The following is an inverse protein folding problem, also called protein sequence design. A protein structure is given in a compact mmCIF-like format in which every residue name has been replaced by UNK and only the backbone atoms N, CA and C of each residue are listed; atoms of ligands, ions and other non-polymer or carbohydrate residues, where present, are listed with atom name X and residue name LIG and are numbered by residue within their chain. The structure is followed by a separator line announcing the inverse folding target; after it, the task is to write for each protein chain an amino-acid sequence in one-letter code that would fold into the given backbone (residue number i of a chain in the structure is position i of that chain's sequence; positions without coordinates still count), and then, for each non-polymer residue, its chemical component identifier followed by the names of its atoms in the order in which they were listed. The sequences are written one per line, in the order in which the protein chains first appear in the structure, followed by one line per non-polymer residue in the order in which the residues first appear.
data_IF_699299298768
#
_entry.id   IF_699299298768
#
_cell.length_a   1.000
_cell.length_b   1.000
_cell.length_c   1.000
_cell.angle_alpha   90.00
_cell.angle_beta   90.00
_cell.angle_gamma   90.00
#
_symmetry.space_group_name_H-M   'P 1'
#
loop_
_entity.id
_entity.type
_entity.pdbx_description
1 polymer ?
#
# COMPACT_ATOMS: atom_id res chain seq x y z
N UNK A 1 -11.70 16.16 -16.51
CA UNK A 1 -10.89 14.38 -17.00
C UNK A 1 -10.37 14.92 -18.38
N UNK A 2 -9.11 15.11 -17.35
CA UNK A 2 -8.23 14.87 -18.91
C UNK A 2 -7.73 13.83 -19.23
N UNK A 3 -7.97 13.13 -20.60
CA UNK A 3 -7.84 11.95 -21.16
C UNK A 3 -6.44 11.64 -21.77
N UNK A 4 -5.36 11.70 -20.89
CA UNK A 4 -4.21 10.96 -20.86
C UNK A 4 -4.14 9.27 -21.12
N UNK A 5 -3.94 9.39 -22.17
CA UNK A 5 -3.75 7.68 -22.64
C UNK A 5 -3.04 7.12 -21.49
N UNK A 6 -3.50 6.20 -20.80
CA UNK A 6 -3.10 4.84 -19.36
C UNK A 6 -1.77 4.74 -20.69
N UNK A 7 -0.30 4.35 -20.35
CA UNK A 7 0.66 3.94 -20.78
C UNK A 7 0.51 2.60 -21.04
N UNK A 8 0.82 1.82 -22.13
CA UNK A 8 0.73 0.14 -22.26
C UNK A 8 1.74 -0.59 -21.28
N UNK A 9 1.29 -1.24 -20.16
CA UNK A 9 2.13 -1.76 -19.14
C UNK A 9 2.67 -3.39 -20.13
N UNK A 10 4.03 -3.38 -19.36
CA UNK A 10 4.48 -4.70 -20.50
C UNK A 10 4.11 -5.70 -19.10
N UNK A 11 4.10 -5.38 -18.39
CA UNK A 11 3.58 -6.51 -17.32
C UNK A 11 2.32 -6.45 -16.26
N UNK A 12 1.22 -7.06 -16.69
CA UNK A 12 0.26 -7.12 -15.66
C UNK A 12 0.15 -7.56 -14.65
N UNK A 13 0.39 -6.92 -13.47
CA UNK A 13 0.05 -8.14 -12.18
C UNK A 13 -1.31 -8.18 -11.89
N UNK A 14 -1.40 -10.15 -11.73
CA UNK A 14 -2.95 -10.14 -11.73
C UNK A 14 -2.62 -10.85 -10.13
N UNK A 15 -3.78 -11.17 -9.53
CA UNK A 15 -3.78 -12.50 -8.31
C UNK A 15 -3.59 -13.82 -9.02
N UNK A 16 -3.46 -14.22 -10.25
CA UNK A 16 -3.27 -15.49 -10.58
C UNK A 16 -1.20 -15.57 -10.65
N UNK A 17 -0.82 -14.83 -10.97
CA UNK A 17 0.76 -13.70 -11.51
C UNK A 17 1.22 -14.14 -10.00
N UNK A 18 0.50 -13.39 -9.11
CA UNK A 18 1.09 -13.17 -7.53
C UNK A 18 1.04 -14.49 -6.67
N UNK A 19 0.01 -15.65 -7.07
CA UNK A 19 -0.25 -16.78 -6.32
C UNK A 19 0.78 -17.87 -7.10
N UNK A 20 1.58 -17.72 -8.30
CA UNK A 20 2.89 -18.13 -9.09
C UNK A 20 4.20 -18.07 -8.30
N UNK A 21 4.30 -16.63 -7.93
CA UNK A 21 5.40 -16.57 -7.46
C UNK A 21 5.71 -15.95 -6.19
N UNK A 22 4.60 -16.10 -5.50
CA UNK A 22 4.72 -15.74 -3.74
C UNK A 22 5.86 -16.39 -2.92
N UNK A 23 6.09 -18.04 -3.34
CA UNK A 23 6.59 -18.10 -2.55
C UNK A 23 8.47 -17.86 -2.93
N UNK A 24 8.51 -16.93 -3.82
CA UNK A 24 9.96 -16.33 -3.96
C UNK A 24 9.62 -15.04 -4.04
N UNK A 25 8.35 -14.65 -3.53
CA UNK A 25 8.41 -13.35 -3.56
C UNK A 25 8.98 -11.99 -2.82
N UNK A 26 9.20 -12.62 -1.18
CA UNK A 26 10.00 -11.83 0.02
C UNK A 26 11.42 -11.92 -0.69
N UNK A 27 11.91 -12.89 -1.47
CA UNK A 27 13.60 -12.81 -1.62
C UNK A 27 13.87 -11.79 -2.94
N UNK A 28 12.78 -11.77 -3.93
CA UNK A 28 12.96 -11.02 -4.75
C UNK A 28 12.47 -9.43 -4.46
N UNK A 29 11.51 -9.36 -3.90
CA UNK A 29 11.17 -7.95 -3.21
C UNK A 29 12.24 -7.57 -2.33
N UNK A 30 12.97 -8.32 -1.57
CA UNK A 30 14.13 -7.72 -0.70
C UNK A 30 15.36 -7.40 -1.21
N UNK A 31 15.70 -7.97 -2.55
CA UNK A 31 16.42 -8.13 -3.30
C UNK A 31 16.55 -6.98 -4.36
N UNK A 32 15.39 -6.60 -5.38
CA UNK A 32 15.17 -5.49 -6.07
C UNK A 32 14.86 -4.43 -5.44
N UNK A 33 13.61 -4.14 -4.03
CA UNK A 33 13.35 -3.32 -3.71
C UNK A 33 13.57 -2.78 -2.12
N UNK A 34 14.66 -2.90 -1.80
CA UNK A 34 15.57 -2.60 -0.18
C UNK A 34 14.64 -1.66 0.44
N UNK A 35 13.73 -0.24 -0.09
CA UNK A 35 13.87 0.66 -0.10
C UNK A 35 12.21 -0.02 0.82
N UNK A 36 11.46 -0.97 0.61
CA UNK A 36 10.27 -1.25 1.36
C UNK A 36 10.54 -1.49 2.66
N UNK A 37 11.71 -1.79 3.52
CA UNK A 37 11.62 -2.14 4.94
C UNK A 37 11.97 -0.65 5.60
N UNK A 38 12.12 0.50 4.79
CA UNK A 38 12.17 1.79 5.45
C UNK A 38 10.44 2.50 5.60
N UNK A 39 9.46 2.05 4.37
CA UNK A 39 8.08 2.06 4.08
C UNK A 39 7.74 1.17 5.75
N UNK A 40 7.90 0.06 5.70
CA UNK A 40 7.13 -0.78 7.17
C UNK A 40 7.91 -0.17 8.50
N UNK A 41 8.86 0.47 8.24
CA UNK A 41 9.42 0.87 9.54
C UNK A 41 8.90 2.32 9.98
N UNK A 42 8.29 3.10 8.74
CA UNK A 42 8.15 4.45 9.07
C UNK A 42 6.26 4.33 9.43
N UNK A 43 5.37 3.20 8.34
CA UNK A 43 4.14 2.95 8.75
C UNK A 43 3.84 3.10 10.30
N UNK A 44 4.97 1.87 10.74
CA UNK A 44 4.79 1.26 12.09
C UNK A 44 5.25 2.35 13.53
N UNK A 45 6.10 3.80 13.11
CA UNK A 45 6.48 3.90 13.70
C UNK A 45 5.55 5.34 14.81
N UNK A 46 5.84 5.26 15.60
CA UNK A 46 4.75 5.39 16.70
C UNK A 46 3.55 4.83 17.06
N UNK A 47 3.18 4.22 16.56
CA UNK A 47 2.22 3.25 16.96
C UNK A 47 2.68 2.18 17.82
N UNK A 48 1.82 1.77 18.99
CA UNK A 48 2.23 1.09 20.23
C UNK A 48 0.91 0.09 20.56
N UNK A 49 -0.52 0.40 19.85
CA UNK A 49 -1.65 -0.37 20.40
C UNK A 49 -2.38 -0.18 19.25
N UNK A 50 -3.73 -0.60 19.11
CA UNK A 50 -4.80 -0.78 18.23
C UNK A 50 -5.07 -1.67 17.43
N UNK A 51 -5.81 -1.49 16.24
CA UNK A 51 -5.98 -2.78 15.23
C UNK A 51 -5.62 -2.09 14.09
N UNK A 52 -4.76 -2.78 13.12
CA UNK A 52 -3.86 -2.32 11.84
C UNK A 52 -4.41 -3.24 11.05
N UNK A 53 -4.73 -2.54 9.44
CA UNK A 53 -5.23 -3.33 8.69
C UNK A 53 -4.05 -2.93 7.23
N UNK A 54 -3.86 -3.73 6.89
CA UNK A 54 -2.44 -4.21 5.51
C UNK A 54 -3.76 -4.16 4.59
N UNK A 55 -3.43 -3.27 3.80
CA UNK A 55 -4.49 -3.33 2.29
C UNK A 55 -3.32 -4.11 1.52
N UNK A 56 -3.89 -5.01 0.60
CA UNK A 56 -3.02 -5.79 -0.04
C UNK A 56 -1.90 -6.03 0.71
N UNK A 57 -1.94 -7.07 1.76
CA UNK A 57 -0.88 -7.55 3.12
C UNK A 57 0.16 -8.28 2.13
N UNK A 58 0.05 -8.67 0.83
CA UNK A 58 0.97 -9.83 0.45
C UNK A 58 1.48 -11.27 1.51
N UNK A 59 2.68 -11.36 1.59
CA UNK A 59 2.97 -12.37 2.26
C UNK A 59 2.97 -11.99 3.70
N UNK A 60 2.39 -11.22 3.89
CA UNK A 60 2.47 -10.56 5.87
C UNK A 60 3.34 -9.94 6.43
N UNK A 61 4.44 -9.51 5.64
CA UNK A 61 5.42 -9.18 6.22
C UNK A 61 5.75 -7.45 6.94
N UNK A 62 4.73 -7.11 7.05
CA UNK A 62 4.61 -5.65 7.51
C UNK A 62 3.25 -6.17 8.52
N UNK A 63 2.60 -7.04 8.50
CA UNK A 63 2.04 -7.44 9.77
C UNK A 63 2.92 -8.66 10.68
N UNK A 64 3.89 -9.34 9.95
CA UNK A 64 4.71 -9.94 10.82
C UNK A 64 5.52 -8.75 12.13
N UNK A 65 5.91 -7.59 11.38
CA UNK A 65 6.38 -6.55 12.51
C UNK A 65 5.73 -5.79 13.26
N UNK A 66 4.36 -5.88 13.05
CA UNK A 66 3.20 -4.66 13.76
C UNK A 66 2.53 -6.04 15.01
N UNK A 67 2.79 -6.80 14.71
CA UNK A 67 2.48 -8.44 15.99
C UNK A 67 3.53 -8.28 16.83
N UNK A 68 4.87 -8.19 16.16
CA UNK A 68 5.74 -8.03 17.39
C UNK A 68 5.56 -6.97 18.25
N UNK A 69 4.66 -5.72 17.88
CA UNK A 69 4.70 -4.58 18.74
C UNK A 69 3.37 -4.89 19.56
N UNK A 70 2.58 -6.03 19.47
CA UNK A 70 1.51 -6.35 20.29
C UNK A 70 -0.13 -5.68 19.64
N UNK A 71 0.24 -4.99 18.07
CA UNK A 71 -0.97 -4.74 17.45
C UNK A 71 -1.97 -5.78 17.08
N UNK A 72 -3.15 -5.28 16.90
CA UNK A 72 -4.16 -6.08 16.41
C UNK A 72 -3.98 -5.81 15.10
N UNK A 73 -3.60 -7.71 14.29
CA UNK A 73 -2.90 -7.61 12.56
C UNK A 73 -4.24 -8.04 12.39
N UNK A 74 -5.18 -7.45 10.86
CA UNK A 74 -5.12 -7.52 9.87
C UNK A 74 -4.75 -7.36 8.64
N UNK A 75 -5.31 -8.15 7.86
CA UNK A 75 -4.71 -8.38 6.19
C UNK A 75 -6.01 -8.98 5.04
N UNK A 76 -5.65 -7.93 4.02
CA UNK A 76 -6.36 -8.13 3.01
C UNK A 76 -5.81 -8.41 1.78
N UNK A 77 -5.69 -9.64 1.11
CA UNK A 77 -5.46 -9.83 -0.24
C UNK A 77 -6.61 -10.17 -1.35
N UNK A 78 -5.98 -10.40 -2.54
CA UNK A 78 -6.82 -11.15 -3.66
C UNK A 78 -5.92 -12.38 -4.07
N UNK A 79 -5.03 -12.66 -3.62
CA UNK A 79 -3.75 -13.63 -3.95
C UNK A 79 -4.23 -14.55 -2.42
N UNK A 80 -4.92 -15.98 -2.86
CA UNK A 80 -4.74 -17.00 -2.12
C UNK A 80 -3.16 -17.33 -1.70
N UNK A 81 -2.33 -17.73 -2.57
CA UNK A 81 -0.67 -18.17 -2.30
C UNK A 81 -0.05 -17.26 -1.43
N UNK A 82 -0.42 -15.97 -1.36
CA UNK A 82 0.05 -14.18 -0.48
C UNK A 82 -0.70 -14.92 0.65
N UNK A 83 -1.63 -14.92 0.98
CA UNK A 83 -2.36 -15.27 2.13
C UNK A 83 -2.41 -16.35 3.01
N UNK A 84 -1.90 -17.51 2.06
CA UNK A 84 -0.87 -19.04 2.68
C UNK A 84 -0.09 -18.98 3.20
N UNK A 85 1.07 -18.10 2.41
CA UNK A 85 2.48 -17.57 3.38
C UNK A 85 2.24 -16.49 4.32
N UNK A 86 1.29 -15.67 4.53
CA UNK A 86 0.82 -14.60 5.50
C UNK A 86 0.71 -15.20 6.77
N UNK A 87 -0.54 -16.18 6.71
CA UNK A 87 -1.05 -17.11 7.75
C UNK A 87 0.11 -17.83 8.19
N UNK A 88 1.13 -18.15 7.71
CA UNK A 88 1.97 -19.47 8.48
C UNK A 88 2.96 -17.97 9.25
N UNK A 89 3.26 -17.31 8.71
CA UNK A 89 3.97 -15.94 9.16
C UNK A 89 3.97 -15.32 10.15
N UNK A 90 2.20 -15.26 10.33
CA UNK A 90 1.81 -14.30 11.34
C UNK A 90 0.74 -15.09 11.98
N UNK A 91 0.97 -16.55 12.39
CA UNK A 91 -0.84 -17.40 12.58
C UNK A 91 -1.93 -16.45 13.33
N UNK A 92 -1.53 -15.16 14.52
CA UNK A 92 -1.94 -14.96 15.04
C UNK A 92 -2.86 -13.28 14.78
N UNK A 93 -2.60 -13.30 13.43
CA UNK A 93 -2.84 -12.49 12.35
C UNK A 93 -4.45 -12.52 11.76
N UNK A 94 -5.96 -12.03 11.52
CA UNK A 94 -6.93 -12.16 10.60
C UNK A 94 -6.48 -12.13 9.35
N UNK A 95 -6.60 -12.73 8.35
CA UNK A 95 -6.34 -12.63 7.20
C UNK A 95 -8.08 -12.84 5.78
N UNK A 96 -8.38 -11.79 5.85
CA UNK A 96 -9.67 -12.03 4.71
C UNK A 96 -8.75 -11.73 3.01
N UNK A 97 -9.50 -13.06 2.27
CA UNK A 97 -9.34 -13.30 1.00
C UNK A 97 -10.27 -11.66 0.47
N UNK A 98 -10.16 -11.20 -0.43
CA UNK A 98 -10.96 -9.91 -0.62
C UNK A 98 -10.15 -8.76 -1.48
N UNK A 99 -10.97 -7.80 -2.40
CA UNK A 99 -10.66 -6.78 -2.87
C UNK A 99 -10.30 -5.70 -2.24
N UNK A 100 -9.55 -4.74 -2.56
CA UNK A 100 -9.22 -3.47 -1.86
C UNK A 100 -10.29 -2.46 -2.52
N UNK A 101 -10.96 -2.68 -4.04
CA UNK A 101 -12.24 -1.79 -4.36
C UNK A 101 -13.25 -2.06 -3.33
N UNK A 102 -13.34 -3.29 -2.77
CA UNK A 102 -15.17 -3.24 -1.63
C UNK A 102 -14.23 -4.67 -0.68
N UNK A 103 -14.01 -3.73 0.05
CA UNK A 103 -13.08 -4.48 1.91
C UNK A 103 -14.15 -4.83 2.32
N UNK A 104 -14.53 -6.54 2.77
CA UNK A 104 -15.16 -7.12 3.38
C UNK A 104 -14.73 -6.97 5.10
N UNK A 105 -15.02 -5.74 5.40
CA UNK A 105 -14.86 -5.20 6.74
C UNK A 105 -16.19 -4.08 6.86
N UNK A 106 -16.41 -3.83 8.03
CA UNK A 106 -17.24 -2.46 8.04
C UNK A 106 -17.07 -1.34 8.16
N UNK A 107 -17.61 -1.04 8.36
CA UNK A 107 -17.39 0.56 8.20
C UNK A 107 -16.69 1.10 9.63
N UNK A 108 -15.65 1.92 9.92
CA UNK A 108 -14.72 2.59 10.87
C UNK A 108 -14.59 1.26 12.33
N UNK A 109 -13.96 0.40 11.15
CA UNK A 109 -13.45 -0.63 12.58
C UNK A 109 -12.15 -0.66 12.49
N UNK A 110 -11.13 -0.20 11.86
CA UNK A 110 -9.60 -0.25 12.37
C UNK A 110 -8.99 0.94 12.68
N UNK A 111 -8.25 1.23 13.74
CA UNK A 111 -7.11 2.06 14.21
C UNK A 111 -6.67 3.11 12.89
N UNK A 112 -5.98 2.16 12.51
CA UNK A 112 -5.36 2.25 10.90
C UNK A 112 -5.99 1.72 10.25
N UNK A 113 -5.27 2.15 8.96
CA UNK A 113 -5.58 1.56 7.33
C UNK A 113 -4.22 1.76 6.77
N UNK A 114 -3.05 0.46 6.36
CA UNK A 114 -2.64 1.26 6.15
C UNK A 114 -1.76 0.12 4.26
N UNK A 115 -1.12 0.58 4.16
CA UNK A 115 -0.87 -0.16 2.04
C UNK A 115 0.73 0.36 2.30
N UNK A 116 1.41 -0.76 1.63
CA UNK A 116 3.14 -0.79 1.06
C UNK A 116 3.17 -1.19 -0.42
N UNK A 117 3.30 -0.60 -0.86
CA UNK A 117 3.95 -0.66 -2.70
C UNK A 117 2.65 -2.00 -3.22
N UNK A 118 1.66 -1.70 -3.18
CA UNK A 118 0.44 -2.48 -3.97
C UNK A 118 -1.06 -1.69 -4.55
N UNK A 119 -0.90 -0.22 -4.28
CA UNK A 119 -1.47 0.39 -4.93
C UNK A 119 -1.30 1.06 -6.26
N UNK A 120 -0.21 0.62 -7.03
CA UNK A 120 0.35 1.17 -7.60
C UNK A 120 0.40 0.95 -9.44
N UNK A 121 -0.50 -0.21 -9.29
CA UNK A 121 -0.54 -0.80 -10.63
C UNK A 121 -1.72 0.49 -11.67
N UNK A 122 -0.78 -0.07 -13.03
CA UNK A 122 -1.65 0.98 -14.40
C UNK A 122 -3.12 1.26 -14.35
N UNK A 123 -3.71 0.00 -14.01
CA UNK A 123 -5.17 0.15 -14.33
C UNK A 123 -6.19 0.39 -13.03
N UNK A 124 -5.12 0.70 -11.66
CA UNK A 124 -5.99 0.92 -10.80
C UNK A 124 -6.46 2.18 -10.49
N UNK A 125 -7.75 1.98 -9.61
CA UNK A 125 -8.54 3.09 -9.86
C UNK A 125 -8.01 3.53 -7.92
N UNK A 126 -7.06 3.80 -7.94
CA UNK A 126 -6.90 4.32 -6.34
C UNK A 126 -7.63 5.57 -5.89
N UNK A 127 -8.72 6.48 -6.18
CA UNK A 127 -9.25 7.22 -5.40
C UNK A 127 -10.70 6.00 -4.85
N UNK A 128 -11.12 4.81 -5.54
CA UNK A 128 -12.07 3.86 -5.24
C UNK A 128 -11.07 3.35 -3.81
N UNK A 129 -9.80 2.98 -4.05
CA UNK A 129 -9.16 2.11 -2.91
C UNK A 129 -8.95 3.40 -2.31
N UNK A 130 -8.58 4.57 -1.96
CA UNK A 130 -8.67 5.72 -0.97
C UNK A 130 -10.13 5.62 -0.35
N UNK A 131 -11.06 5.95 -1.05
CA UNK A 131 -12.56 5.78 -0.41
C UNK A 131 -12.87 4.77 0.71
N UNK A 132 -12.30 3.65 0.26
CA UNK A 132 -12.37 2.36 0.94
C UNK A 132 -11.76 2.17 2.43
N UNK A 133 -10.21 2.80 2.30
CA UNK A 133 -9.63 2.68 2.99
C UNK A 133 -10.17 3.50 4.42
N UNK A 134 -10.56 5.00 3.63
CA UNK A 134 -11.51 5.80 4.28
C UNK A 134 -13.00 5.28 5.23
N UNK A 135 -13.56 4.54 4.07
CA UNK A 135 -14.58 3.82 4.96
C UNK A 135 -14.14 3.13 6.38
N UNK A 136 -13.56 2.25 6.16
CA UNK A 136 -12.92 0.83 7.02
C UNK A 136 -12.06 1.74 8.31
N UNK A 137 -11.81 2.70 8.37
CA UNK A 137 -10.71 3.62 9.00
C UNK A 137 -11.54 4.21 9.91
N UNK A 138 -11.41 4.16 11.69
CA UNK A 138 -12.37 4.71 12.66
C UNK A 138 -12.24 6.33 12.51
N UNK A 139 -12.96 6.98 13.02
CA UNK A 139 -12.82 8.73 12.85
C UNK A 139 -11.52 8.71 13.93
N UNK A 140 -11.02 9.46 14.34
CA UNK A 140 -9.46 9.69 14.51
C UNK A 140 -8.68 8.60 14.56
N UNK A 141 -9.00 7.66 13.46
CA UNK A 141 -7.80 6.84 13.59
C UNK A 141 -7.01 7.37 11.77
N UNK A 142 -6.01 6.68 11.78
CA UNK A 142 -4.82 7.29 10.69
C UNK A 142 -4.74 6.33 9.50
N UNK A 143 -4.78 7.12 8.41
CA UNK A 143 -4.35 6.05 7.24
C UNK A 143 -3.17 6.50 6.76
N UNK A 144 -2.43 5.02 6.49
CA UNK A 144 -0.47 5.46 6.02
C UNK A 144 -0.16 4.82 5.09
N UNK A 145 0.29 5.23 3.86
CA UNK A 145 0.66 4.92 2.37
C UNK A 145 2.15 5.22 2.61
N UNK A 146 2.71 3.93 1.78
CA UNK A 146 4.16 3.71 1.85
C UNK A 146 4.50 3.28 0.42
N UNK A 147 4.85 4.32 -0.35
CA UNK A 147 4.41 3.67 -1.86
C UNK A 147 5.30 4.88 -2.74
N UNK A 148 5.44 4.07 -3.97
CA UNK A 148 5.78 4.90 -5.25
C UNK A 148 4.66 6.22 -5.70
N UNK A 149 5.41 7.55 -5.58
CA UNK A 149 4.51 8.17 -6.17
C UNK A 149 5.19 9.70 -7.01
N UNK A 150 3.98 10.21 -7.55
CA UNK A 150 4.51 11.45 -8.37
C UNK A 150 5.38 12.16 -7.34
N UNK A 151 7.02 12.61 -7.86
CA UNK A 151 7.86 14.03 -7.03
C UNK A 151 6.87 15.15 -6.99
N UNK A 152 6.65 15.83 -6.33
CA UNK A 152 5.97 17.15 -6.27
C UNK A 152 7.29 18.22 -7.13
N UNK A 153 8.47 18.42 -7.15
CA UNK A 153 9.17 18.82 -8.29
C UNK A 153 10.06 17.49 -9.30
N UNK A 154 9.59 17.28 -10.14
CA UNK A 154 9.43 16.13 -11.06
C UNK A 154 11.60 16.40 -11.93
N UNK A 155 12.58 15.85 -11.51
CA UNK A 155 13.87 15.42 -12.11
C UNK A 155 13.98 15.17 -13.27
N UNK A 156 14.84 15.18 -14.25
CA UNK A 156 15.74 14.29 -14.93
C UNK A 156 15.46 12.82 -14.64
N UNK A 157 16.09 12.84 -13.22
CA UNK A 157 16.06 11.18 -12.66
C UNK A 157 14.74 10.84 -12.67
N UNK A 158 13.59 11.32 -11.70
CA UNK A 158 12.90 10.79 -11.34
C UNK A 158 12.03 10.81 -12.89
N UNK A 159 11.83 11.24 -13.70
CA UNK A 159 11.34 10.74 -15.38
C UNK A 159 11.51 9.68 -15.41
N UNK A 160 13.01 9.31 -15.47
CA UNK A 160 13.51 7.89 -15.76
C UNK A 160 13.40 6.91 -15.11
N UNK A 161 13.33 7.29 -14.02
CA UNK A 161 12.69 6.26 -12.77
C UNK A 161 11.62 6.05 -13.37
N UNK A 162 10.71 6.67 -13.31
CA UNK A 162 8.88 6.77 -13.58
C UNK A 162 8.74 6.16 -14.97
N UNK A 163 9.68 5.72 -15.88
CA UNK A 163 9.48 5.29 -17.07
C UNK A 163 9.73 3.35 -16.75
N UNK A 164 10.51 3.19 -16.09
CA UNK A 164 11.30 2.13 -15.31
C UNK A 164 10.18 1.56 -14.57
N UNK A 165 9.37 2.25 -13.55
CA UNK A 165 8.06 1.92 -13.17
C UNK A 165 6.70 1.43 -14.15
N UNK A 166 6.60 2.28 -14.90
CA UNK A 166 5.54 2.05 -15.93
C UNK A 166 5.86 0.69 -16.96
N UNK A 167 7.32 0.53 -17.18
CA UNK A 167 7.96 -0.43 -18.02
C UNK A 167 7.38 -1.51 -17.43
N UNK A 168 7.80 -1.86 -15.64
CA UNK A 168 7.72 -2.95 -14.72
C UNK A 168 6.37 -2.93 -14.74
N UNK A 169 5.46 -2.13 -14.71
CA UNK A 169 3.59 -2.31 -14.71
C UNK A 169 3.56 -1.77 -13.18
N UNK A 170 3.88 -1.07 -13.02
CA UNK A 170 4.00 0.09 -11.48
C UNK A 170 3.49 1.41 -12.24
N UNK A 171 2.96 1.75 -11.61
CA UNK A 171 2.46 3.53 -12.01
C UNK A 171 2.70 4.29 -10.41
N UNK A 172 3.24 5.67 -10.77
CA UNK A 172 3.45 6.83 -9.53
C UNK A 172 1.91 7.55 -9.79
N UNK A 173 1.22 7.26 -8.46
CA UNK A 173 0.01 8.24 -8.39
C UNK A 173 0.00 9.56 -7.42
N UNK A 174 -0.74 10.19 -7.64
CA UNK A 174 -0.33 12.04 -7.23
C UNK A 174 -1.68 11.13 -5.46
N UNK A 175 -1.31 10.53 -4.87
CA UNK A 175 -2.02 10.36 -3.61
C UNK A 175 -2.63 11.96 -2.72
N UNK A 176 -1.29 12.19 -2.44
CA UNK A 176 -1.77 13.70 -1.86
C UNK A 176 -2.60 14.68 -2.33
N UNK A 177 -2.54 14.88 -3.78
CA UNK A 177 -3.44 15.54 -4.42
C UNK A 177 -5.25 14.60 -4.49
N UNK A 178 -5.24 13.38 -4.28
CA UNK A 178 -6.36 12.38 -4.66
C UNK A 178 -7.55 13.05 -2.83
N UNK A 179 -6.18 12.55 -1.95
CA UNK A 179 -7.09 13.12 -0.65
C UNK A 179 -7.21 14.81 -0.44
N UNK A 180 -6.28 15.21 -0.91
CA UNK A 180 -6.64 16.69 -1.09
C UNK A 180 -8.14 17.04 -1.53
N UNK A 181 -8.62 16.10 -3.07
CA UNK A 181 -9.57 16.34 -3.36
C UNK A 181 -10.62 15.76 -2.72
N UNK A 182 -10.46 14.75 -1.85
CA UNK A 182 -11.57 14.16 -0.76
C UNK A 182 -11.89 15.11 0.45
N UNK A 183 -11.05 16.26 0.73
CA UNK A 183 -11.20 17.07 1.85
C UNK A 183 -10.29 16.70 2.91
N UNK A 184 -8.94 15.77 2.61
CA UNK A 184 -7.77 15.16 3.72
C UNK A 184 -6.98 16.17 3.57
N UNK A 185 -5.95 16.87 4.74
CA UNK A 185 -4.79 17.03 5.09
C UNK A 185 -4.14 15.82 4.72
N UNK A 186 -3.02 15.62 4.27
CA UNK A 186 -1.86 14.76 3.93
C UNK A 186 -0.64 15.49 4.54
N UNK A 187 0.16 14.56 5.39
CA UNK A 187 1.37 14.79 6.09
C UNK A 187 2.54 14.15 5.04
N UNK A 188 3.26 14.47 4.56
CA UNK A 188 4.27 13.63 3.42
C UNK A 188 5.91 13.97 4.07
N UNK A 189 6.35 12.58 3.41
CA UNK A 189 7.79 12.36 3.70
C UNK A 189 8.52 11.64 2.89
N UNK A 190 9.50 12.13 2.29
CA UNK A 190 10.34 11.32 1.22
C UNK A 190 11.39 10.38 1.98
N UNK A 191 11.28 9.31 1.88
CA UNK A 191 12.18 7.96 2.10
C UNK A 191 12.83 7.61 0.99
N UNK A 192 12.85 8.40 -0.13
CA UNK A 192 13.89 7.85 -0.98
C UNK A 192 13.56 7.84 -2.53
N UNK A 193 14.22 7.26 -3.46
CA UNK A 193 13.87 7.10 -5.01
C UNK A 193 14.35 9.10 -5.06
N UNK A 194 14.70 9.65 -5.58
CA UNK A 194 14.67 11.03 -5.58
C UNK A 194 13.08 11.84 -5.36
N UNK A 195 12.55 11.15 -4.37
CA UNK A 195 11.30 11.99 -3.91
C UNK A 195 10.19 10.96 -4.31
N UNK A 196 10.41 10.01 -4.96
CA UNK A 196 9.55 9.07 -5.42
C UNK A 196 8.61 8.00 -4.19
N UNK A 197 9.59 7.49 -3.78
CA UNK A 197 9.16 6.88 -2.63
C UNK A 197 8.80 7.76 -1.49
N UNK A 198 7.39 7.58 -0.76
CA UNK A 198 7.32 9.10 0.06
C UNK A 198 6.65 8.16 0.99
N UNK A 199 6.50 8.25 2.18
CA UNK A 199 5.40 7.95 3.41
C UNK A 199 4.50 8.97 3.54
N UNK A 200 3.04 8.61 3.76
CA UNK A 200 1.95 9.37 3.42
C UNK A 200 0.90 9.20 4.92
N UNK A 201 0.82 10.24 5.48
CA UNK A 201 -0.03 10.00 6.58
C UNK A 201 -0.97 10.91 6.66
N UNK A 202 -2.77 10.32 6.84
CA UNK A 202 -3.31 11.21 7.14
C UNK A 202 -4.29 10.94 8.73
N UNK A 203 -4.54 11.88 8.88
CA UNK A 203 -5.63 11.12 10.29
C UNK A 203 -6.99 11.57 9.65
N UNK A 204 -7.70 10.86 10.03
CA UNK A 204 -9.47 10.70 9.67
C UNK A 204 -10.70 11.61 10.69
N UNK A 205 -11.16 13.18 10.57
CA UNK A 205 -11.12 13.70 11.26
C UNK A 205 -12.81 13.64 11.73
N UNK A 206 -13.49 12.28 11.00
CA UNK A 206 -15.07 12.49 10.45
C UNK A 206 -15.17 10.91 9.91
#
# INVERSE_FOLDING_TARGET
MNGEEKPSALIQWTPSRYNRISKYYDLVANLLFPIGKRGYLRILDGISEGCILDVACGTGSLLKLASQKGLSCYGLDTSAGMLSIAKRKVPEAMFRMGSFYEMPFPEKSFDYVVETNAVSGVEIDVEQVIREMIRVCKCGGEIRIADYTKPPRPTMLSRMLERVLIFVGDFAYDYVKIFQDLGYQAKVEQLGWNGMYQFIRIQKTS
#
